data_IF_599082652223
#
_entry.id   IF_599082652223
#
_cell.length_a   1.000
_cell.length_b   1.000
_cell.length_c   1.000
_cell.angle_alpha   90.00
_cell.angle_beta   90.00
_cell.angle_gamma   90.00
#
_symmetry.space_group_name_H-M   'P 1'
#
loop_
_entity.id
_entity.type
_entity.pdbx_description
1 polymer ?
#
# COMPACT_ATOMS: atom_id res chain seq x y z
N UNK A 1 19.05 -24.32 -63.87
CA UNK A 1 17.74 -24.47 -63.62
C UNK A 1 18.07 -24.80 -62.17
N UNK A 2 16.51 -24.47 -62.01
CA UNK A 2 15.81 -23.52 -60.62
C UNK A 2 15.67 -23.99 -59.81
N UNK A 3 15.56 -23.01 -58.19
CA UNK A 3 14.53 -23.31 -56.95
C UNK A 3 14.67 -22.05 -56.63
N UNK A 4 14.30 -21.46 -56.92
CA UNK A 4 14.00 -19.83 -56.07
C UNK A 4 12.64 -20.02 -55.22
N UNK A 5 12.79 -19.33 -54.09
CA UNK A 5 11.90 -18.61 -53.40
C UNK A 5 12.29 -17.71 -52.77
N UNK A 6 11.96 -16.55 -53.56
CA UNK A 6 12.08 -15.01 -52.94
C UNK A 6 11.55 -14.70 -51.57
N UNK A 7 12.66 -14.25 -50.69
CA UNK A 7 11.99 -13.36 -49.71
C UNK A 7 11.54 -12.22 -50.34
N UNK A 8 10.41 -11.70 -49.91
CA UNK A 8 9.96 -10.44 -50.22
C UNK A 8 10.63 -9.25 -49.60
N UNK A 9 10.61 -8.11 -50.12
CA UNK A 9 11.58 -6.76 -49.87
C UNK A 9 10.63 -5.89 -48.28
N UNK A 10 9.51 -6.24 -48.12
CA UNK A 10 8.71 -5.56 -47.14
C UNK A 10 8.71 -5.77 -46.29
N UNK A 11 9.07 -6.34 -45.41
CA UNK A 11 10.07 -6.60 -44.10
C UNK A 11 11.13 -6.00 -43.46
N UNK A 12 11.65 -5.52 -44.48
CA UNK A 12 12.91 -4.58 -43.62
C UNK A 12 12.47 -3.17 -43.51
N UNK A 13 11.29 -2.35 -44.22
CA UNK A 13 11.15 -1.06 -43.49
C UNK A 13 10.12 -0.83 -42.38
N UNK A 14 9.76 -1.87 -42.11
CA UNK A 14 9.02 -1.32 -41.12
C UNK A 14 9.19 -1.70 -39.80
N UNK A 15 10.74 -1.81 -39.84
CA UNK A 15 11.45 -1.72 -38.57
C UNK A 15 11.92 -0.79 -38.30
N UNK A 16 11.94 0.32 -38.69
CA UNK A 16 12.60 1.53 -38.55
C UNK A 16 11.60 2.78 -38.23
N UNK A 17 9.94 3.00 -38.32
CA UNK A 17 9.06 3.39 -38.09
C UNK A 17 7.89 3.63 -36.72
N UNK A 18 8.43 2.28 -36.51
CA UNK A 18 7.35 2.11 -35.06
C UNK A 18 8.04 1.98 -33.91
N UNK A 19 9.39 2.50 -33.91
CA UNK A 19 9.69 2.66 -32.34
C UNK A 19 10.09 4.10 -31.58
N UNK A 20 9.28 4.90 -31.78
CA UNK A 20 9.37 5.93 -31.06
C UNK A 20 7.67 6.53 -30.59
N UNK A 21 7.55 5.51 -29.53
CA UNK A 21 5.91 6.21 -28.64
C UNK A 21 6.73 7.20 -27.81
N UNK A 22 7.25 7.77 -28.27
CA UNK A 22 7.98 9.28 -26.91
C UNK A 22 6.85 10.59 -26.91
N UNK A 23 6.25 10.55 -27.99
CA UNK A 23 5.35 11.58 -28.38
C UNK A 23 4.01 11.37 -28.52
N UNK A 24 2.97 12.34 -28.54
CA UNK A 24 1.64 11.85 -28.31
C UNK A 24 1.33 11.82 -30.19
N UNK A 25 1.73 11.96 -30.92
CA UNK A 25 1.92 11.56 -32.23
C UNK A 25 1.98 10.27 -32.48
N UNK A 26 2.95 9.72 -31.94
CA UNK A 26 3.08 8.58 -32.26
C UNK A 26 1.32 7.15 -31.51
N UNK A 27 1.06 7.66 -30.57
CA UNK A 27 0.19 6.85 -30.25
C UNK A 27 -1.18 7.62 -30.71
N UNK A 28 -1.60 8.29 -31.94
CA UNK A 28 -2.41 8.28 -32.81
C UNK A 28 -2.26 8.05 -33.78
N UNK A 29 -1.03 7.76 -34.35
CA UNK A 29 -0.35 6.65 -35.30
C UNK A 29 -0.41 5.44 -35.01
N UNK A 30 -0.80 4.95 -34.17
CA UNK A 30 -0.62 3.46 -33.37
C UNK A 30 -2.35 3.06 -33.37
N UNK A 31 -2.59 3.88 -32.80
CA UNK A 31 -4.49 3.58 -33.02
C UNK A 31 -5.45 3.82 -33.95
N UNK A 32 -4.51 4.79 -34.69
CA UNK A 32 -5.21 4.44 -36.50
C UNK A 32 -5.20 3.12 -36.99
N UNK A 33 -3.51 2.88 -36.71
CA UNK A 33 -3.63 1.48 -37.61
C UNK A 33 -4.32 0.51 -37.37
N UNK A 34 -4.48 0.48 -36.18
CA UNK A 34 -5.57 -0.71 -35.17
C UNK A 34 -6.90 -0.52 -35.90
N UNK A 35 -7.05 0.72 -36.06
CA UNK A 35 -8.37 0.92 -36.87
C UNK A 35 -8.72 -0.08 -37.91
N UNK A 36 -7.50 0.01 -38.64
CA UNK A 36 -7.81 -0.71 -40.56
C UNK A 36 -7.18 -1.99 -39.97
N UNK A 37 -6.95 -2.57 -39.12
CA UNK A 37 -6.46 -3.45 -38.94
C UNK A 37 -7.73 -4.12 -38.59
N UNK A 38 -9.24 -4.24 -37.77
CA UNK A 38 -10.26 -4.78 -37.68
C UNK A 38 -11.28 -4.93 -38.67
N UNK A 39 -10.91 -4.40 -39.76
CA UNK A 39 -12.21 -4.11 -40.84
C UNK A 39 -11.71 -5.37 -41.96
N UNK A 40 -10.95 -6.08 -41.79
CA UNK A 40 -10.50 -7.55 -42.51
C UNK A 40 -11.17 -9.01 -41.83
N UNK A 41 -11.63 -9.14 -41.37
CA UNK A 41 -11.91 -10.70 -40.76
C UNK A 41 -13.58 -10.92 -40.26
N UNK A 42 -14.28 -11.61 -41.13
CA UNK A 42 -15.36 -11.81 -41.47
C UNK A 42 -15.47 -13.89 -40.49
N UNK A 43 -16.07 -13.89 -39.35
CA UNK A 43 -16.32 -15.37 -39.43
C UNK A 43 -15.79 -16.50 -38.82
N UNK A 44 -16.73 -17.32 -37.83
CA UNK A 44 -17.59 -17.45 -37.36
C UNK A 44 -18.10 -17.71 -35.88
N UNK A 45 -19.43 -17.82 -35.67
CA UNK A 45 -19.62 -18.31 -34.56
C UNK A 45 -19.32 -19.43 -33.74
N UNK A 46 -19.16 -18.03 -32.00
CA UNK A 46 -18.87 -19.27 -30.72
C UNK A 46 -19.93 -18.77 -30.00
N UNK A 47 -20.76 -18.30 -30.08
CA UNK A 47 -22.42 -17.48 -29.34
C UNK A 47 -22.68 -18.39 -28.21
N UNK A 48 -22.23 -19.60 -28.14
CA UNK A 48 -22.17 -20.23 -26.64
C UNK A 48 -21.57 -20.48 -25.67
N UNK A 49 -20.64 -20.64 -25.74
CA UNK A 49 -19.18 -20.48 -24.70
C UNK A 49 -18.93 -19.53 -23.81
N UNK A 50 -19.09 -18.17 -24.03
CA UNK A 50 -18.91 -16.95 -23.53
C UNK A 50 -19.50 -16.41 -22.34
N UNK A 51 -20.93 -17.12 -22.23
CA UNK A 51 -22.25 -16.89 -21.33
C UNK A 51 -21.95 -17.22 -20.08
N UNK A 52 -21.44 -18.32 -19.73
CA UNK A 52 -21.53 -19.31 -18.46
C UNK A 52 -20.62 -18.80 -17.38
N UNK A 53 -19.75 -17.63 -17.64
CA UNK A 53 -18.70 -17.54 -16.41
C UNK A 53 -19.47 -15.96 -15.28
N UNK A 54 -20.21 -15.84 -16.08
CA UNK A 54 -20.86 -14.27 -14.89
C UNK A 54 -21.06 -14.88 -13.39
N UNK A 55 -19.79 -15.47 -12.83
CA UNK A 55 -19.57 -14.83 -11.62
C UNK A 55 -19.32 -13.33 -11.07
N UNK A 56 -20.31 -12.80 -11.04
CA UNK A 56 -20.51 -11.73 -10.56
C UNK A 56 -19.35 -10.88 -9.98
N UNK A 57 -18.21 -10.10 -10.75
CA UNK A 57 -17.02 -9.37 -10.04
C UNK A 57 -17.74 -8.03 -10.16
N UNK A 58 -17.72 -7.49 -8.90
CA UNK A 58 -18.53 -5.99 -9.23
C UNK A 58 -17.99 -4.90 -9.94
N UNK A 59 -18.89 -3.81 -10.17
CA UNK A 59 -18.33 -2.90 -11.45
C UNK A 59 -17.26 -1.99 -11.21
N UNK A 60 -16.16 -2.26 -10.78
CA UNK A 60 -14.61 -1.89 -10.08
C UNK A 60 -14.03 -2.34 -11.52
N UNK A 61 -14.09 -3.29 -12.32
CA UNK A 61 -13.27 -3.60 -12.99
C UNK A 61 -12.91 -2.52 -14.90
N UNK A 62 -13.44 -1.59 -14.75
CA UNK A 62 -13.03 -0.68 -15.61
C UNK A 62 -13.20 0.69 -15.49
N UNK A 63 -11.73 1.49 -14.94
CA UNK A 63 -11.25 2.68 -14.90
C UNK A 63 -10.75 2.96 -16.12
N UNK A 64 -10.97 4.14 -16.93
CA UNK A 64 -11.10 4.29 -18.00
C UNK A 64 -9.50 5.33 -17.94
N UNK A 65 -8.56 5.12 -18.55
CA UNK A 65 -7.02 5.93 -18.62
C UNK A 65 -7.44 7.01 -18.34
N UNK A 66 -8.47 7.85 -18.85
CA UNK A 66 -8.67 9.21 -18.69
C UNK A 66 -9.26 9.92 -17.13
N UNK A 67 -9.79 8.52 -16.25
CA UNK A 67 -10.24 8.93 -14.86
C UNK A 67 -9.24 8.70 -14.04
N UNK A 68 -7.95 7.49 -14.46
CA UNK A 68 -6.79 7.18 -13.90
C UNK A 68 -6.01 8.48 -14.19
N UNK A 69 -5.98 9.27 -15.24
CA UNK A 69 -5.08 10.68 -15.32
C UNK A 69 -4.71 11.48 -14.04
N UNK A 70 -6.24 12.26 -13.47
CA UNK A 70 -6.98 13.05 -13.08
C UNK A 70 -6.16 12.70 -11.35
N UNK A 71 -6.39 11.14 -11.35
CA UNK A 71 -5.92 10.56 -9.81
C UNK A 71 -4.55 10.72 -9.60
N UNK A 72 -3.86 10.42 -10.85
CA UNK A 72 -1.94 10.76 -11.40
C UNK A 72 -2.10 12.08 -10.99
N UNK A 73 -2.63 13.24 -11.53
CA UNK A 73 -2.12 14.64 -11.61
C UNK A 73 -2.49 15.26 -9.78
N UNK A 74 -3.48 14.54 -9.24
CA UNK A 74 -4.00 15.18 -7.76
C UNK A 74 -3.03 14.01 -6.60
N UNK A 75 -2.35 13.36 -7.07
CA UNK A 75 -1.26 12.78 -6.01
C UNK A 75 -0.17 12.72 -6.60
N UNK A 76 0.64 13.24 -7.37
CA UNK A 76 2.09 13.71 -8.10
C UNK A 76 2.65 14.39 -7.10
N UNK A 77 3.81 13.94 -6.67
CA UNK A 77 4.60 14.08 -5.36
C UNK A 77 3.76 13.71 -4.00
N UNK A 78 3.11 13.69 -4.01
CA UNK A 78 2.39 13.13 -2.44
C UNK A 78 3.22 11.99 -1.77
N UNK A 79 2.77 12.05 -0.66
CA UNK A 79 3.77 11.01 0.04
C UNK A 79 2.32 9.80 0.75
N UNK A 80 2.46 8.51 0.35
CA UNK A 80 1.88 7.37 0.75
C UNK A 80 2.58 6.85 1.58
N UNK A 81 2.28 6.13 3.13
CA UNK A 81 2.79 5.27 4.19
C UNK A 81 1.71 4.43 3.74
N UNK A 82 2.24 2.86 3.67
CA UNK A 82 1.80 1.65 3.10
C UNK A 82 2.20 0.84 4.21
N UNK A 83 1.13 0.26 4.82
CA UNK A 83 0.88 -0.37 5.88
C UNK A 83 1.14 -1.87 5.69
N UNK A 84 2.23 -2.64 5.57
CA UNK A 84 2.09 -4.30 4.62
C UNK A 84 1.87 -5.27 5.82
N UNK A 85 1.52 -5.93 6.00
CA UNK A 85 1.21 -7.07 7.03
C UNK A 85 0.38 -7.83 7.09
N UNK A 86 0.64 -9.22 7.78
CA UNK A 86 -0.50 -10.40 8.10
C UNK A 86 -1.18 -10.77 6.79
N UNK A 87 -2.49 -11.18 6.48
CA UNK A 87 -2.32 -12.24 5.68
C UNK A 87 -2.41 -11.68 3.96
N UNK A 88 -1.80 -10.19 3.78
CA UNK A 88 -1.72 -9.78 2.66
C UNK A 88 -0.11 -10.27 2.67
N UNK A 89 1.00 -10.52 3.02
CA UNK A 89 2.01 -11.00 3.20
C UNK A 89 1.92 -12.42 2.85
N UNK A 90 1.15 -13.39 3.37
CA UNK A 90 1.30 -14.98 3.44
C UNK A 90 0.08 -15.17 2.55
N UNK A 91 0.07 -15.56 1.27
CA UNK A 91 -0.07 -16.49 0.27
C UNK A 91 -0.62 -17.75 1.23
N UNK A 92 -1.91 -17.95 1.49
CA UNK A 92 -1.88 -19.29 1.53
C UNK A 92 -2.54 -19.88 0.46
N UNK A 93 -2.78 -21.13 1.10
CA UNK A 93 -2.94 -22.36 0.19
C UNK A 93 -4.43 -21.83 -0.64
N UNK A 94 -5.22 -20.94 -0.17
CA UNK A 94 -5.97 -19.93 -0.96
C UNK A 94 -5.67 -19.11 -1.37
N UNK A 95 -4.65 -18.11 -1.30
CA UNK A 95 -4.55 -17.02 -1.87
C UNK A 95 -3.51 -16.98 -2.46
N UNK A 96 -3.04 -17.64 -3.52
CA UNK A 96 -1.32 -17.50 -4.58
C UNK A 96 -1.12 -16.52 -4.60
N UNK A 97 0.25 -16.98 -4.77
CA UNK A 97 1.56 -16.02 -4.92
C UNK A 97 1.13 -14.49 -5.75
N UNK A 98 0.00 -14.62 -6.30
CA UNK A 98 -0.28 -13.18 -6.78
C UNK A 98 -0.47 -11.93 -5.91
N UNK A 99 -0.96 -12.57 -4.79
CA UNK A 99 -1.58 -10.74 -3.51
C UNK A 99 0.33 -10.69 -3.15
N UNK A 100 0.96 -10.79 -3.25
CA UNK A 100 2.32 -10.50 -2.65
C UNK A 100 3.17 -9.90 -4.26
N UNK A 101 3.03 -10.87 -5.22
CA UNK A 101 3.47 -10.38 -6.37
C UNK A 101 2.48 -8.48 -7.32
N UNK A 102 0.81 -8.67 -6.54
CA UNK A 102 0.25 -7.72 -6.99
C UNK A 102 0.66 -6.53 -6.31
N UNK A 103 0.53 -6.78 -4.74
CA UNK A 103 0.88 -5.68 -4.10
C UNK A 103 2.99 -4.81 -4.80
N UNK A 104 3.62 -5.82 -5.22
CA UNK A 104 4.95 -4.67 -5.83
C UNK A 104 4.74 -4.35 -7.10
N UNK A 105 4.33 -4.91 -7.89
CA UNK A 105 3.37 -4.45 -8.98
C UNK A 105 2.69 -2.75 -8.55
N UNK A 106 2.07 -2.79 -7.98
CA UNK A 106 0.79 -1.92 -7.44
C UNK A 106 1.48 -0.57 -6.80
N UNK A 107 2.86 -0.69 -5.49
CA UNK A 107 3.76 0.89 -5.68
C UNK A 107 4.13 0.85 -5.89
N UNK A 108 4.96 -0.10 -7.13
CA UNK A 108 5.82 0.18 -8.46
C UNK A 108 5.07 1.20 -9.24
N UNK A 109 3.94 0.42 -9.65
CA UNK A 109 3.39 1.25 -10.83
C UNK A 109 2.57 2.95 -10.07
N UNK A 110 2.40 2.94 -8.49
CA UNK A 110 1.98 4.15 -8.12
C UNK A 110 3.31 5.16 -7.88
N UNK A 111 4.29 4.34 -8.03
CA UNK A 111 6.12 5.19 -7.52
C UNK A 111 6.11 5.58 -9.13
N UNK A 112 6.35 4.89 -9.91
CA UNK A 112 6.30 5.41 -11.21
C UNK A 112 5.44 6.64 -11.81
N UNK A 113 4.42 6.14 -11.42
CA UNK A 113 3.36 8.04 -11.34
C UNK A 113 3.56 8.80 -10.44
N UNK A 114 4.81 9.35 -10.14
CA UNK A 114 5.62 10.02 -9.39
C UNK A 114 4.81 10.08 -7.77
N UNK A 115 4.32 9.46 -7.57
CA UNK A 115 3.72 8.93 -5.86
C UNK A 115 5.03 9.03 -4.92
N UNK A 116 5.06 9.43 -3.89
CA UNK A 116 6.33 8.94 -3.27
C UNK A 116 5.95 7.97 -2.36
N UNK A 117 5.82 7.03 -2.54
CA UNK A 117 5.94 5.58 -1.38
C UNK A 117 6.81 5.12 -0.18
N UNK A 118 5.87 5.45 0.48
CA UNK A 118 7.08 4.71 2.39
C UNK A 118 6.28 3.31 2.48
N UNK A 119 6.94 2.01 2.70
CA UNK A 119 6.49 1.09 3.29
C UNK A 119 6.77 0.49 4.52
N UNK A 120 6.14 0.56 5.44
CA UNK A 120 6.23 -0.25 6.87
C UNK A 120 5.70 -1.57 6.58
N UNK A 121 6.11 -2.75 7.36
CA UNK A 121 6.06 -4.07 7.25
C UNK A 121 5.70 -4.98 8.18
N UNK A 122 5.26 -6.05 8.40
CA UNK A 122 4.86 -6.58 9.77
C UNK A 122 5.50 -7.82 9.73
N UNK A 123 5.36 -8.37 10.24
CA UNK A 123 6.10 -9.67 10.26
C UNK A 123 5.61 -11.06 11.33
N UNK A 124 4.47 -11.15 12.24
CA UNK A 124 4.10 -11.45 13.39
C UNK A 124 4.09 -12.92 13.30
N UNK A 125 3.51 -13.71 12.37
CA UNK A 125 3.29 -15.00 11.78
C UNK A 125 5.23 -15.67 11.27
N UNK A 126 5.49 -15.08 10.72
CA UNK A 126 7.16 -15.16 10.39
C UNK A 126 7.68 -15.30 11.79
N UNK A 127 7.61 -14.68 12.61
CA UNK A 127 8.41 -14.59 13.58
C UNK A 127 7.84 -15.50 15.23
N UNK A 128 6.67 -16.16 14.43
CA UNK A 128 5.89 -16.81 15.49
C UNK A 128 6.61 -18.37 14.89
N UNK A 129 6.45 -18.84 13.80
CA UNK A 129 7.08 -19.92 13.43
C UNK A 129 8.39 -19.81 13.58
N UNK A 130 9.17 -18.65 13.69
CA UNK A 130 10.71 -18.84 13.91
C UNK A 130 10.96 -19.19 15.21
N UNK A 131 10.20 -18.98 16.37
CA UNK A 131 10.55 -18.59 17.88
C UNK A 131 9.62 -20.18 17.94
N UNK A 132 8.65 -21.02 17.34
CA UNK A 132 8.35 -22.04 17.96
C UNK A 132 9.22 -23.10 17.13
N UNK A 133 10.18 -22.88 16.15
CA UNK A 133 10.89 -23.84 15.61
C UNK A 133 12.40 -23.98 16.38
N UNK A 134 12.07 -22.83 17.36
CA UNK A 134 13.42 -22.84 18.18
C UNK A 134 13.51 -23.44 19.41
N UNK A 135 12.19 -23.64 19.98
CA UNK A 135 11.50 -24.19 20.84
C UNK A 135 11.21 -23.19 22.47
N UNK A 136 10.88 -21.71 21.26
CA UNK A 136 10.80 -20.57 22.66
C UNK A 136 9.12 -20.16 22.45
N UNK A 137 8.83 -20.07 24.04
CA UNK A 137 7.43 -19.81 23.90
C UNK A 137 6.81 -18.27 23.67
N UNK A 138 5.80 -18.24 22.68
CA UNK A 138 5.41 -17.28 22.24
C UNK A 138 4.31 -16.02 22.99
N UNK A 139 4.04 -15.43 23.59
CA UNK A 139 3.35 -14.64 24.14
C UNK A 139 2.63 -13.80 23.85
N UNK A 140 1.70 -13.00 23.93
CA UNK A 140 0.78 -11.66 23.51
C UNK A 140 -0.23 -11.13 24.53
N UNK A 141 0.44 -10.17 25.03
CA UNK A 141 -0.39 -9.27 25.76
C UNK A 141 -0.93 -7.96 25.48
N UNK A 142 -2.08 -8.04 25.33
CA UNK A 142 -2.76 -6.59 24.78
C UNK A 142 -2.39 -6.59 22.88
N UNK A 143 -2.41 -7.73 22.17
CA UNK A 143 -2.21 -7.36 20.98
C UNK A 143 -0.73 -7.32 20.54
N UNK A 144 -0.16 -7.45 21.66
CA UNK A 144 1.76 -6.96 21.52
C UNK A 144 2.25 -7.70 21.82
N UNK A 145 2.91 -8.59 21.11
CA UNK A 145 4.19 -9.91 21.33
C UNK A 145 5.38 -9.11 22.79
N UNK A 146 4.97 -9.98 23.79
CA UNK A 146 6.14 -9.90 25.41
C UNK A 146 7.34 -10.17 24.31
N UNK A 147 8.29 -9.51 24.67
CA UNK A 147 9.17 -10.03 23.88
C UNK A 147 10.87 -9.59 25.24
N UNK A 148 11.13 -10.54 24.88
CA UNK A 148 12.38 -10.32 26.15
C UNK A 148 13.49 -10.13 25.32
N UNK A 149 15.03 -10.26 25.61
CA UNK A 149 16.38 -9.86 25.38
C UNK A 149 16.44 -10.84 24.37
N UNK A 150 16.03 -12.42 24.24
CA UNK A 150 16.65 -13.64 23.38
C UNK A 150 15.44 -13.32 22.64
N UNK A 151 14.00 -13.32 22.39
CA UNK A 151 13.16 -13.01 21.55
C UNK A 151 13.45 -11.80 20.71
N UNK A 152 14.15 -10.48 21.61
CA UNK A 152 14.33 -9.41 20.59
C UNK A 152 15.29 -9.77 19.53
N UNK A 153 16.49 -10.27 19.69
CA UNK A 153 17.23 -11.02 18.75
C UNK A 153 16.80 -11.55 17.73
N UNK A 154 15.65 -12.52 17.66
CA UNK A 154 14.71 -13.22 16.67
C UNK A 154 14.08 -12.26 16.09
N UNK A 155 13.18 -11.42 16.47
CA UNK A 155 12.39 -10.45 16.16
C UNK A 155 13.13 -9.50 15.03
N UNK A 156 14.17 -8.84 15.53
CA UNK A 156 15.35 -8.31 14.67
C UNK A 156 15.80 -9.13 13.59
N UNK A 157 16.14 -10.26 13.55
CA UNK A 157 16.81 -11.04 12.53
C UNK A 157 15.79 -11.19 11.58
N UNK A 158 14.46 -11.67 11.99
CA UNK A 158 13.31 -11.62 11.15
C UNK A 158 12.94 -10.82 10.30
N UNK A 159 12.17 -9.29 11.28
CA UNK A 159 11.71 -8.04 10.43
C UNK A 159 12.90 -7.56 9.48
N UNK A 160 14.16 -7.03 10.39
CA UNK A 160 14.84 -6.40 9.43
C UNK A 160 15.79 -7.40 8.48
N UNK A 161 15.85 -8.68 8.62
CA UNK A 161 16.49 -9.67 8.39
C UNK A 161 16.02 -10.10 6.64
N UNK A 162 15.08 -11.21 7.21
CA UNK A 162 14.69 -12.13 6.33
C UNK A 162 13.64 -11.26 5.72
N UNK A 163 12.23 -10.84 6.28
CA UNK A 163 10.90 -10.15 5.88
C UNK A 163 11.65 -9.17 4.84
N UNK A 164 11.86 -8.20 5.91
CA UNK A 164 12.63 -6.67 4.85
C UNK A 164 13.10 -7.14 3.78
N UNK A 165 14.15 -7.90 3.87
CA UNK A 165 15.09 -8.33 2.38
C UNK A 165 13.98 -9.16 0.99
N UNK A 166 13.07 -9.82 1.53
CA UNK A 166 11.94 -10.45 0.86
C UNK A 166 11.12 -9.51 0.12
N UNK A 167 10.80 -8.32 1.00
CA UNK A 167 9.80 -7.35 0.47
C UNK A 167 10.40 -6.44 -1.06
N UNK A 168 11.74 -6.00 -0.40
CA UNK A 168 12.43 -5.21 -1.23
C UNK A 168 13.11 -6.12 -2.37
N UNK A 169 12.99 -7.16 -2.25
CA UNK A 169 13.47 -7.97 -3.58
C UNK A 169 12.43 -8.05 -4.31
N UNK A 170 11.11 -8.21 -3.80
CA UNK A 170 9.87 -8.50 -4.57
C UNK A 170 9.49 -7.38 -5.12
N UNK A 171 9.68 -5.88 -4.31
CA UNK A 171 9.76 -4.77 -5.16
C UNK A 171 10.94 -4.36 -6.41
N UNK A 172 11.96 -5.09 -6.22
CA UNK A 172 13.21 -4.48 -6.94
C UNK A 172 12.83 -5.43 -8.44
N UNK A 173 12.13 -6.24 -8.38
CA UNK A 173 11.72 -7.25 -9.70
C UNK A 173 10.81 -6.71 -10.69
N UNK A 174 10.54 -5.28 -9.88
CA UNK A 174 9.78 -4.50 -11.24
C UNK A 174 10.24 -3.26 -11.22
N UNK A 175 11.45 -3.00 -10.71
CA UNK A 175 12.17 -2.06 -10.63
C UNK A 175 11.31 -0.70 -10.10
N UNK A 176 10.81 -1.07 -8.76
CA UNK A 176 10.25 -0.02 -7.83
C UNK A 176 11.69 0.86 -7.09
N UNK A 177 12.66 0.15 -7.40
CA UNK A 177 14.42 0.85 -6.61
C UNK A 177 13.40 1.38 -5.20
N UNK A 178 13.48 0.36 -4.11
CA UNK A 178 13.17 0.52 -2.84
C UNK A 178 14.64 -0.12 -1.87
N UNK A 179 14.86 0.39 -0.60
CA UNK A 179 15.67 0.53 0.01
C UNK A 179 15.30 -0.06 1.38
N UNK A 180 15.64 -0.88 2.01
CA UNK A 180 15.24 -1.81 2.79
C UNK A 180 16.22 -1.38 4.45
N UNK A 181 15.32 -0.68 5.02
CA UNK A 181 16.19 0.27 6.56
C UNK A 181 15.06 -0.37 7.65
N UNK A 182 15.42 -0.06 8.58
CA UNK A 182 14.85 -0.48 10.00
C UNK A 182 14.56 0.76 10.83
N UNK A 183 13.88 1.05 11.77
CA UNK A 183 13.84 2.33 12.38
C UNK A 183 15.39 2.58 13.73
N UNK A 184 16.30 1.51 13.77
CA UNK A 184 17.46 1.88 13.83
C UNK A 184 18.95 2.67 12.96
N UNK A 185 18.73 2.94 11.71
CA UNK A 185 19.01 3.11 10.91
C UNK A 185 19.26 4.57 10.96
N UNK A 186 20.03 5.25 10.96
CA UNK A 186 19.99 6.61 11.30
C UNK A 186 19.01 7.03 12.40
N UNK A 187 19.39 6.30 13.57
CA UNK A 187 18.19 6.63 14.28
C UNK A 187 16.86 7.04 13.89
N UNK A 188 16.12 5.63 12.91
CA UNK A 188 15.05 6.53 12.38
C UNK A 188 13.94 6.37 13.62
N UNK A 189 13.74 5.84 13.99
CA UNK A 189 12.89 5.45 15.47
C UNK A 189 13.36 5.33 16.77
N UNK A 190 13.77 6.75 17.64
CA UNK A 190 13.73 7.07 18.76
C UNK A 190 12.41 6.37 19.57
N UNK A 191 12.56 5.52 20.58
CA UNK A 191 11.70 4.96 20.92
C UNK A 191 11.44 4.82 22.48
N UNK A 192 10.71 4.72 23.59
CA UNK A 192 10.89 4.33 24.82
C UNK A 192 10.10 2.67 24.85
N UNK A 193 10.35 2.39 26.11
CA UNK A 193 9.37 0.94 26.53
C UNK A 193 7.86 1.59 26.67
N UNK A 194 6.85 0.70 26.51
CA UNK A 194 5.37 0.45 26.60
C UNK A 194 5.18 0.39 28.15
N UNK A 195 5.79 -0.78 28.48
CA UNK A 195 5.79 -0.99 29.99
C UNK A 195 7.13 -2.41 30.35
N UNK A 196 7.93 -1.90 30.54
CA UNK A 196 9.23 -3.06 30.59
C UNK A 196 9.00 -4.51 31.66
N UNK A 197 8.05 -4.20 32.35
CA UNK A 197 8.12 -5.42 33.58
C UNK A 197 6.85 -6.39 33.02
N UNK A 198 6.25 -5.78 32.30
CA UNK A 198 4.55 -6.51 31.61
C UNK A 198 5.23 -7.20 30.29
N UNK A 199 5.92 -6.42 29.23
CA UNK A 199 5.82 -6.15 28.28
C UNK A 199 7.66 -6.36 27.34
N UNK A 200 8.53 -6.39 28.66
CA UNK A 200 9.77 -6.69 28.21
C UNK A 200 10.93 -5.52 27.06
N UNK A 201 11.28 -5.56 26.19
CA UNK A 201 11.67 -4.59 25.25
C UNK A 201 10.52 -4.24 24.21
N UNK A 202 9.45 -4.22 24.43
CA UNK A 202 8.74 -3.60 23.22
C UNK A 202 8.69 -1.89 23.69
N UNK A 203 8.64 -1.39 22.87
CA UNK A 203 8.57 0.12 22.30
C UNK A 203 7.34 0.70 21.67
N UNK A 204 7.29 1.80 22.80
CA UNK A 204 6.33 3.09 21.38
C UNK A 204 7.36 4.34 21.51
N UNK A 205 7.29 4.11 19.43
CA UNK A 205 7.88 5.74 19.03
C UNK A 205 7.68 6.61 19.61
N UNK A 206 8.99 7.91 20.07
CA UNK A 206 8.77 9.11 20.32
C UNK A 206 8.95 9.69 19.23
N UNK A 207 9.96 9.63 18.61
CA UNK A 207 10.61 10.91 17.17
C UNK A 207 10.87 9.74 16.31
N UNK A 208 10.13 10.18 15.14
CA UNK A 208 10.65 9.56 13.80
C UNK A 208 11.96 10.67 13.14
N UNK A 209 12.97 10.32 12.34
CA UNK A 209 14.29 10.68 11.76
C UNK A 209 13.35 11.63 10.79
N UNK A 210 12.20 12.19 9.99
CA UNK A 210 11.86 12.81 8.74
C UNK A 210 13.12 12.98 7.70
N UNK A 211 14.22 13.58 8.37
CA UNK A 211 15.48 13.79 7.06
C UNK A 211 15.69 12.87 6.56
N UNK A 212 15.75 12.16 7.10
CA UNK A 212 16.45 10.81 6.44
C UNK A 212 15.47 10.14 5.21
N UNK A 213 13.75 9.93 5.79
CA UNK A 213 13.33 9.80 4.76
C UNK A 213 12.78 10.52 3.75
N UNK A 214 12.93 12.08 3.88
CA UNK A 214 13.03 13.09 2.84
C UNK A 214 13.85 12.56 1.95
N UNK A 215 14.90 13.02 2.38
CA UNK A 215 16.67 12.39 1.43
C UNK A 215 16.16 11.13 0.75
N UNK A 216 15.58 10.02 0.99
CA UNK A 216 15.19 8.84 0.15
C UNK A 216 14.43 8.91 -1.06
N UNK A 217 13.18 10.01 -0.58
CA UNK A 217 12.62 9.85 -1.44
C UNK A 217 12.27 11.08 -2.12
N UNK A 218 13.44 12.18 -1.67
CA UNK A 218 14.11 12.74 -2.56
C UNK A 218 14.63 12.14 -4.12
N UNK A 219 15.77 11.16 -3.70
CA UNK A 219 16.43 10.45 -4.80
C UNK A 219 15.55 9.33 -5.22
N UNK A 220 14.22 9.63 -5.44
CA UNK A 220 13.61 8.28 -5.42
C UNK A 220 13.55 7.30 -5.16
N UNK A 221 14.17 7.11 -4.17
CA UNK A 221 14.06 5.27 -3.57
C UNK A 221 12.66 4.92 -2.76
N UNK A 222 12.19 4.13 -2.60
CA UNK A 222 10.93 3.97 -1.81
C UNK A 222 11.69 3.07 -0.35
N UNK A 223 11.86 3.87 0.72
CA UNK A 223 12.06 2.90 1.99
C UNK A 223 10.95 1.94 2.32
N UNK A 224 11.44 1.30 2.42
CA UNK A 224 10.51 -0.29 2.93
C UNK A 224 11.42 -0.80 4.67
N UNK A 225 10.48 -0.24 5.69
CA UNK A 225 10.59 -0.34 6.98
C UNK A 225 10.22 -1.13 7.98
N UNK A 226 11.21 -1.72 8.31
CA UNK A 226 11.21 -2.61 9.41
C UNK A 226 10.85 -1.87 10.83
N UNK A 227 10.02 -2.52 11.53
CA UNK A 227 9.33 -1.67 13.00
C UNK A 227 10.18 -2.09 13.92
N UNK A 228 11.61 -1.38 14.14
CA UNK A 228 12.75 -1.71 15.26
C UNK A 228 13.17 -0.54 16.03
N UNK A 229 12.47 -0.08 17.33
CA UNK A 229 13.50 1.10 18.08
C UNK A 229 14.76 1.16 18.66
N UNK A 230 14.89 2.09 18.41
CA UNK A 230 16.34 2.51 19.90
C UNK A 230 15.75 2.97 20.95
N UNK A 231 15.62 2.56 21.91
CA UNK A 231 15.44 3.53 23.47
C UNK A 231 16.95 4.14 23.41
N UNK A 232 16.84 4.61 25.03
CA UNK A 232 17.68 5.89 25.21
C UNK A 232 19.26 5.43 25.78
N UNK A 233 18.83 4.04 26.56
CA UNK A 233 19.76 3.36 26.72
C UNK A 233 20.78 2.34 25.60
N UNK A 234 20.38 2.60 24.14
CA UNK A 234 21.00 1.99 22.81
C UNK A 234 19.98 0.68 23.14
N UNK A 235 19.11 0.11 23.47
CA UNK A 235 18.03 -0.98 23.40
C UNK A 235 17.85 -1.06 22.55
N UNK A 236 17.51 -2.01 21.77
CA UNK A 236 16.51 -1.97 20.88
C UNK A 236 14.97 -2.70 21.07
N UNK A 237 13.73 -2.17 20.45
CA UNK A 237 12.43 -2.24 21.37
C UNK A 237 11.84 -2.65 20.07
N UNK A 238 10.93 -3.61 19.86
CA UNK A 238 9.90 -4.22 19.19
C UNK A 238 8.89 -3.20 19.12
N UNK A 239 8.48 -2.89 17.59
CA UNK A 239 7.48 -1.79 18.00
C UNK A 239 6.12 -2.56 16.87
N UNK A 240 4.97 -1.97 17.33
CA UNK A 240 4.05 -2.87 16.69
C UNK A 240 3.82 -1.80 15.40
N UNK A 241 3.81 -2.60 14.00
CA UNK A 241 3.97 -2.36 12.97
C UNK A 241 2.75 -1.39 12.08
N UNK A 242 1.53 -1.43 12.87
CA UNK A 242 0.26 -0.11 12.56
C UNK A 242 1.00 0.86 13.50
N UNK A 243 1.44 0.93 14.43
CA UNK A 243 1.43 2.11 15.18
C UNK A 243 3.08 2.93 14.66
N UNK A 244 4.15 1.62 14.08
CA UNK A 244 5.09 2.53 13.56
C UNK A 244 4.50 3.02 11.77
N UNK A 245 3.07 2.78 11.62
CA UNK A 245 2.93 2.83 10.15
C UNK A 245 2.69 4.21 10.53
N UNK A 246 1.67 4.69 11.52
CA UNK A 246 0.60 5.63 12.11
C UNK A 246 1.72 7.11 12.41
N UNK A 247 3.35 6.35 13.10
CA UNK A 247 4.16 7.52 13.50
C UNK A 247 4.44 8.29 12.30
N UNK A 248 5.14 7.14 11.29
CA UNK A 248 6.05 8.06 10.04
C UNK A 248 4.75 8.26 9.28
N UNK A 249 3.54 7.94 9.22
CA UNK A 249 2.46 8.73 8.23
C UNK A 249 2.49 10.32 8.86
N UNK A 250 2.50 10.32 10.52
CA UNK A 250 1.96 11.30 10.90
C UNK A 250 3.16 12.54 10.84
N UNK A 251 4.20 11.99 10.77
CA UNK A 251 5.99 12.71 10.70
C UNK A 251 6.14 13.27 9.36
N UNK A 252 5.86 12.80 8.96
CA UNK A 252 5.86 13.06 7.00
C UNK A 252 4.51 13.68 6.78
N UNK A 253 3.57 14.01 7.47
CA UNK A 253 2.06 14.47 7.03
C UNK A 253 1.42 14.20 5.85
N UNK A 254 1.60 13.08 5.77
CA UNK A 254 1.84 11.60 4.89
C UNK A 254 -0.07 12.03 4.07
N UNK A 255 -0.42 12.19 2.67
CA UNK A 255 -1.44 12.30 1.99
C UNK A 255 -2.49 11.03 2.43
N UNK A 256 -1.93 9.78 2.18
CA UNK A 256 -2.43 9.00 2.84
C UNK A 256 -1.37 7.59 3.67
N UNK A 257 -2.36 7.18 4.62
CA UNK A 257 -1.85 5.88 5.63
C UNK A 257 -2.70 4.61 5.06
N UNK A 258 -2.47 4.49 4.57
CA UNK A 258 -2.66 2.41 4.27
C UNK A 258 -2.82 1.42 4.64
N UNK A 259 -3.93 1.27 5.56
CA UNK A 259 -3.57 -0.44 6.09
C UNK A 259 -3.98 -1.44 4.84
N UNK A 260 -3.30 -2.48 4.81
CA UNK A 260 -3.34 -3.53 4.38
C UNK A 260 -4.00 -4.52 5.27
N UNK A 261 -5.19 -5.56 5.87
CA UNK A 261 -5.64 -5.94 6.22
C UNK A 261 -6.16 -7.02 6.00
N UNK A 262 -6.62 -7.96 6.84
CA UNK A 262 -7.04 -9.60 6.43
C UNK A 262 -8.89 -9.33 6.50
N UNK A 263 -9.50 -8.08 6.53
CA UNK A 263 -10.76 -7.45 6.89
C UNK A 263 -10.85 -6.34 5.16
N UNK A 264 -12.22 -6.64 4.49
CA UNK A 264 -12.73 -5.78 3.74
C UNK A 264 -12.40 -3.86 4.37
N UNK A 265 -12.79 -3.91 5.62
CA UNK A 265 -12.87 -2.35 6.22
C UNK A 265 -13.66 -2.86 7.42
N UNK A 266 -14.44 -1.53 7.37
CA UNK A 266 -15.15 -1.81 8.68
C UNK A 266 -16.53 -1.75 8.38
N UNK A 267 -17.07 -2.81 8.75
CA UNK A 267 -18.29 -3.69 8.61
C UNK A 267 -19.19 -2.91 9.48
N UNK A 268 -20.42 -2.56 9.34
CA UNK A 268 -21.91 -2.34 9.78
C UNK A 268 -22.91 -3.23 9.43
N UNK A 269 -23.51 -3.94 10.00
CA UNK A 269 -24.45 -4.88 9.95
C UNK A 269 -24.80 -6.10 8.79
N UNK A 270 -23.26 -6.30 8.45
CA UNK A 270 -22.50 -7.00 7.21
C UNK A 270 -22.54 -6.22 6.02
N UNK A 271 -22.75 -4.91 5.88
CA UNK A 271 -22.48 -3.91 5.09
C UNK A 271 -20.74 -3.26 5.09
N UNK A 272 -19.90 -2.68 4.03
CA UNK A 272 -18.64 -2.60 4.33
C UNK A 272 -18.97 -1.02 4.71
N UNK A 273 -18.64 -0.27 5.22
CA UNK A 273 -18.78 1.35 5.60
C UNK A 273 -17.43 2.13 4.30
N UNK A 274 -17.97 2.16 2.71
CA UNK A 274 -17.06 3.11 2.28
C UNK A 274 -16.05 4.46 2.80
N UNK A 275 -16.75 5.26 3.67
CA UNK A 275 -16.56 6.37 4.18
C UNK A 275 -16.96 6.33 5.84
N UNK A 276 -15.67 6.60 6.30
CA UNK A 276 -16.03 7.13 7.76
C UNK A 276 -15.60 8.47 8.46
N UNK A 277 -16.85 9.22 8.96
CA UNK A 277 -16.16 10.65 9.82
C UNK A 277 -16.32 10.14 11.13
N UNK A 278 -15.21 11.00 12.03
CA UNK A 278 -15.22 10.63 13.61
C UNK A 278 -16.34 10.92 14.33
N UNK A 279 -17.34 12.09 14.25
CA UNK A 279 -19.13 11.51 14.71
C UNK A 279 -19.67 10.53 14.11
N UNK A 280 -19.10 10.20 13.12
CA UNK A 280 -20.05 8.73 12.63
C UNK A 280 -19.37 7.21 13.47
N UNK A 281 -17.94 7.67 13.45
CA UNK A 281 -17.48 6.35 13.59
C UNK A 281 -18.11 6.43 15.85
N UNK A 282 -18.06 7.42 16.26
CA UNK A 282 -18.52 7.77 17.55
C UNK A 282 -20.13 7.15 17.50
N UNK A 283 -20.57 7.29 16.81
CA UNK A 283 -22.14 6.44 16.90
C UNK A 283 -21.86 5.23 16.64
N UNK A 284 -21.25 4.62 16.04
CA UNK A 284 -21.47 2.88 15.44
C UNK A 284 -20.55 2.36 16.97
N UNK A 285 -19.89 3.03 17.45
CA UNK A 285 -18.72 2.58 18.56
C UNK A 285 -19.90 2.75 19.89
N UNK A 286 -20.56 3.61 19.96
CA UNK A 286 -21.61 3.98 20.86
C UNK A 286 -22.76 3.11 20.87
N UNK A 287 -23.23 2.60 19.57
CA UNK A 287 -24.21 1.98 19.38
C UNK A 287 -23.66 0.38 18.91
N UNK A 288 -22.80 0.21 19.54
CA UNK A 288 -22.23 -1.51 19.81
C UNK A 288 -21.83 -2.26 18.46
N UNK A 289 -22.26 -1.65 17.46
CA UNK A 289 -22.10 -2.19 15.98
C UNK A 289 -20.70 -2.28 15.21
N UNK A 290 -19.99 -1.64 16.05
CA UNK A 290 -18.25 -2.01 15.65
C UNK A 290 -17.67 -2.82 16.69
N UNK A 291 -17.16 -4.10 16.73
CA UNK A 291 -16.90 -4.95 17.94
C UNK A 291 -14.96 -4.30 18.40
N UNK A 292 -14.91 -4.89 19.31
CA UNK A 292 -14.20 -4.83 19.90
C UNK A 292 -12.57 -4.53 19.46
N UNK A 293 -12.39 -5.50 19.03
CA UNK A 293 -10.82 -5.90 18.23
C UNK A 293 -11.05 -4.51 17.22
N UNK A 294 -11.68 -3.52 16.16
CA UNK A 294 -11.80 -2.55 15.07
C UNK A 294 -11.97 -1.26 15.97
N UNK A 295 -12.59 -1.35 17.04
CA UNK A 295 -12.50 0.33 17.71
C UNK A 295 -10.97 0.61 18.46
N UNK A 296 -9.87 0.47 18.38
CA UNK A 296 -8.82 0.61 19.05
C UNK A 296 -8.55 0.83 17.25
N UNK A 297 -8.40 0.25 16.55
CA UNK A 297 -7.95 0.29 14.63
C UNK A 297 -8.25 1.87 14.49
N UNK A 298 -10.18 2.31 14.12
CA UNK A 298 -10.36 3.60 14.36
C UNK A 298 -10.02 4.19 14.84
N UNK A 299 -9.76 4.39 16.41
CA UNK A 299 -9.03 5.63 17.40
C UNK A 299 -7.86 6.08 16.67
N UNK A 300 -7.27 4.52 16.37
CA UNK A 300 -6.01 4.97 16.31
C UNK A 300 -5.36 5.44 15.07
N UNK A 301 -6.62 5.25 13.90
CA UNK A 301 -6.66 6.00 12.38
C UNK A 301 -6.93 7.28 12.71
N UNK A 302 -7.96 7.68 13.53
CA UNK A 302 -8.58 9.19 13.74
C UNK A 302 -7.15 10.23 14.72
N UNK A 303 -6.17 9.40 15.65
CA UNK A 303 -5.28 10.05 16.42
C UNK A 303 -4.23 10.21 15.26
N UNK A 304 -4.34 9.57 13.73
CA UNK A 304 -3.23 9.73 12.39
C UNK A 304 -3.56 10.69 11.93
N UNK A 305 -4.95 11.16 11.51
CA UNK A 305 -5.67 12.36 11.05
C UNK A 305 -5.47 13.48 11.27
N UNK A 306 -6.10 13.46 13.01
CA UNK A 306 -5.52 14.49 13.98
C UNK A 306 -4.18 14.72 13.79
N UNK A 307 -3.08 14.02 13.92
CA UNK A 307 -1.51 14.71 13.49
C UNK A 307 -1.43 15.33 12.10
N UNK A 308 -2.59 15.34 11.33
CA UNK A 308 -2.05 15.96 9.89
C UNK A 308 -1.93 15.32 8.60
N UNK A 309 -2.47 13.82 8.69
CA UNK A 309 -2.24 12.97 7.89
C UNK A 309 -3.53 13.10 7.09
N UNK A 310 -4.01 13.04 5.62
CA UNK A 310 -5.11 13.57 5.30
C UNK A 310 -6.25 12.88 5.63
N UNK A 311 -5.77 10.85 4.60
CA UNK A 311 -6.86 10.54 4.94
C UNK A 311 -5.63 8.99 5.55
N UNK A 312 -6.86 8.09 5.96
CA UNK A 312 -6.35 6.55 6.57
C UNK A 312 -7.44 5.33 5.45
N UNK A 313 -6.71 4.66 5.14
CA UNK A 313 -7.81 3.49 4.28
C UNK A 313 -7.17 2.44 5.14
N UNK A 314 -8.48 1.47 5.45
CA UNK A 314 -8.40 0.17 5.94
C UNK A 314 -8.72 -0.48 4.76
N UNK A 315 -8.37 -1.34 4.14
CA UNK A 315 -8.57 -2.24 2.71
C UNK A 315 -8.05 -3.29 3.13
N UNK A 316 -9.08 -4.48 2.62
CA UNK A 316 -8.42 -5.74 2.59
C UNK A 316 -6.82 -6.49 1.65
N UNK A 317 -5.80 -6.71 1.73
CA UNK A 317 -4.54 -6.51 1.33
C UNK A 317 -4.80 -8.25 0.59
N UNK A 318 -5.84 -8.88 0.45
CA UNK A 318 -5.79 -10.55 0.20
C UNK A 318 -6.32 -10.02 -1.15
N UNK A 319 -7.09 -9.16 -1.48
CA UNK A 319 -7.35 -8.83 -3.14
C UNK A 319 -6.26 -8.68 -4.30
N UNK A 320 -6.03 -8.80 -5.01
CA UNK A 320 -4.72 -8.97 -5.95
C UNK A 320 -4.94 -7.37 -6.18
N UNK A 321 -3.79 -6.04 -6.42
CA UNK A 321 -4.45 -4.82 -7.27
C UNK A 321 -5.03 -4.11 -5.68
N UNK A 322 -5.33 -4.57 -5.13
CA UNK A 322 -6.34 -4.02 -3.87
C UNK A 322 -5.45 -2.32 -3.69
N UNK A 323 -4.75 -2.49 -3.60
CA UNK A 323 -4.00 -0.96 -3.60
C UNK A 323 -4.32 0.11 -4.86
N UNK A 324 -4.27 -0.34 -5.51
CA UNK A 324 -4.90 0.23 -7.08
C UNK A 324 -5.83 0.65 -7.27
N UNK A 325 -7.52 -0.33 -6.74
CA UNK A 325 -8.57 -0.11 -6.81
C UNK A 325 -8.61 0.70 -6.03
N UNK A 326 -8.43 0.60 -4.52
CA UNK A 326 -8.68 1.60 -3.50
C UNK A 326 -8.13 3.18 -3.92
N UNK A 327 -7.52 3.35 -4.36
CA UNK A 327 -6.61 4.61 -5.14
C UNK A 327 -6.98 5.34 -6.29
N UNK A 328 -7.80 4.69 -7.34
CA UNK A 328 -8.00 4.85 -8.84
C UNK A 328 -9.41 4.93 -8.81
N UNK A 329 -10.35 4.33 -7.92
CA UNK A 329 -11.82 4.12 -7.79
C UNK A 329 -12.69 5.33 -6.98
N UNK A 330 -14.00 5.93 -7.07
CA UNK A 330 -14.70 6.93 -6.26
C UNK A 330 -15.18 6.18 -4.96
N UNK A 331 -15.60 4.87 -5.76
CA UNK A 331 -15.80 4.42 -4.49
C UNK A 331 -15.00 3.34 -2.99
N UNK A 332 -13.95 3.25 -4.11
CA UNK A 332 -12.85 2.47 -3.26
C UNK A 332 -13.51 1.00 -2.94
N UNK A 333 -12.56 -0.11 -2.42
CA UNK A 333 -12.67 -1.30 -1.97
C UNK A 333 -12.75 -1.78 -0.52
N UNK A 334 -12.26 -0.27 0.37
CA UNK A 334 -12.62 -0.54 1.77
C UNK A 334 -12.88 0.42 2.38
N UNK A 335 -12.25 1.15 3.23
CA UNK A 335 -12.76 1.82 4.17
C UNK A 335 -11.88 3.13 4.28
N UNK A 336 -12.95 4.46 3.61
CA UNK A 336 -11.97 5.67 3.73
C UNK A 336 -11.63 6.02 5.34
N UNK A 337 -10.94 6.72 6.00
CA UNK A 337 -11.46 7.55 7.17
C UNK A 337 -10.31 8.65 6.76
N UNK A 338 -11.59 9.95 7.17
CA UNK A 338 -11.27 11.66 6.84
C UNK A 338 -11.89 12.21 8.15
N UNK A 339 -11.11 13.34 8.11
CA UNK A 339 -11.77 14.48 9.25
C UNK A 339 -12.38 14.71 8.36
N UNK A 340 -14.01 15.25 8.85
CA UNK A 340 -14.93 16.25 9.16
C UNK A 340 -14.27 17.36 8.38
N UNK A 341 -15.10 17.85 7.28
CA UNK A 341 -14.74 19.00 6.41
C UNK A 341 -15.14 20.29 7.32
N UNK A 342 -14.86 20.76 8.15
CA UNK A 342 -14.85 22.15 8.93
C UNK A 342 -14.83 22.49 7.67
N UNK A 343 -16.12 23.57 7.05
CA UNK A 343 -16.57 24.24 5.45
C UNK A 343 -15.48 25.20 5.78
N UNK A 344 -14.27 25.11 4.95
CA UNK A 344 -13.60 26.22 4.67
C UNK A 344 -14.51 27.32 3.88
N UNK A 345 -14.82 28.56 4.92
CA UNK A 345 -15.83 29.55 3.95
C UNK A 345 -14.58 29.47 2.82
N UNK A 346 -15.68 29.44 1.77
CA UNK A 346 -15.07 30.64 0.58
C UNK A 346 -15.15 32.21 1.13
N UNK A 347 -14.32 32.49 1.54
CA UNK A 347 -14.12 34.00 1.66
C UNK A 347 -14.61 34.96 0.52
N UNK A 348 -15.97 35.15 0.62
CA UNK A 348 -15.70 36.33 -0.76
C UNK A 348 -15.44 37.90 -0.54
N UNK A 349 -14.00 38.09 -1.17
CA UNK A 349 -13.24 39.16 -1.12
C UNK A 349 -14.11 40.14 -1.94
N UNK A 350 -14.84 40.54 -0.52
CA UNK A 350 -15.72 42.34 -0.61
C UNK A 350 -14.26 43.00 -1.23
N UNK A 351 -14.44 43.52 -1.98
CA UNK A 351 -13.88 44.71 -2.16
C UNK A 351 -14.78 46.12 -1.90
N UNK A 352 -14.52 47.27 -1.04
CA UNK A 352 -15.25 48.31 -0.59
C UNK A 352 -14.04 49.35 -0.67
N UNK A 353 -13.99 49.78 -2.39
CA UNK A 353 -13.72 51.29 -2.39
C UNK A 353 -15.07 51.89 -1.49
N UNK A 354 -14.69 52.97 -1.02
CA UNK A 354 -14.33 54.59 -0.84
C UNK A 354 -14.07 54.75 -0.04
#
# INVERSE_FOLDING_TARGET
>A
MPGQTERSPEWGKLHSDILDVRSLEGICLYQCKLSELKLSSETPSSSAAYESSKKSVPAVDRISFAEAIRYISRYEGKIFVIKYGGSAMNGGESAGDGASESFAQDVTLLKKMGIKIVVVHGGGREITAMLEKLGMPTRFINGQRYTDDETMKIVEMMLAGNINKSIVSMINKYDGTALGISGVDGSLFKAKYVDRDALGNVGHIKQVNVKLLHELLRMNWMPVIAPIGIASDGKHLNVNADLAAASVASALKAEKLVYLSDVPGVMSNGKLIPTLTEEKAHQLIASGTVTDGMIPKIRAAFETLRAGVNKVHIIDGRLPHSLLLEIFTDEGIGTELIRTETNGAFSPSFSEKS
#
